data_IF_774255501971
#
_entry.id   IF_774255501971
#
_cell.length_a   1.000
_cell.length_b   1.000
_cell.length_c   1.000
_cell.angle_alpha   90.00
_cell.angle_beta   90.00
_cell.angle_gamma   90.00
#
_symmetry.space_group_name_H-M   'P 1'
#
loop_
_entity.id
_entity.type
_entity.pdbx_description
1 polymer ?
#
# COMPACT_ATOMS: atom_id res chain seq x y z
N UNK A 1 -1.33 10.27 4.44
CA UNK A 1 -0.80 9.29 3.19
C UNK A 1 -1.93 8.54 2.45
N UNK A 2 -3.61 8.68 2.88
CA UNK A 2 -4.76 8.21 2.36
C UNK A 2 -5.18 9.13 1.28
N UNK A 3 -4.59 10.68 1.67
CA UNK A 3 -4.58 11.85 -0.06
C UNK A 3 -3.63 11.44 -1.16
N UNK A 4 -2.88 10.27 -0.93
CA UNK A 4 -2.00 10.09 -1.95
C UNK A 4 -2.11 8.98 -2.88
N UNK A 5 -3.40 7.98 -2.82
CA UNK A 5 -3.57 6.90 -3.11
C UNK A 5 -4.42 5.81 -2.59
N UNK A 6 -4.88 4.87 -3.00
CA UNK A 6 -5.56 3.82 -2.61
C UNK A 6 -4.88 2.29 -1.99
N UNK A 7 -5.65 2.24 -0.71
CA UNK A 7 -4.41 0.94 -0.84
C UNK A 7 -5.32 -0.19 -0.61
N UNK A 8 -4.54 -1.72 -0.70
CA UNK A 8 -4.52 -2.93 -0.86
C UNK A 8 -4.87 -3.84 0.15
N UNK A 9 -4.30 -3.38 1.28
CA UNK A 9 -4.25 -3.85 2.62
C UNK A 9 -4.89 -3.33 3.53
N UNK A 10 -5.16 -3.85 4.73
CA UNK A 10 -5.74 -3.48 6.15
C UNK A 10 -4.82 -3.05 7.22
N UNK A 11 -5.30 -2.49 8.05
CA UNK A 11 -4.45 -1.83 9.21
C UNK A 11 -4.17 -2.71 9.78
N UNK A 12 -3.00 -3.03 10.32
CA UNK A 12 -2.27 -3.92 11.17
C UNK A 12 -2.27 -5.14 9.74
N UNK A 13 -2.24 -5.84 8.69
CA UNK A 13 -1.97 -6.52 7.89
C UNK A 13 0.01 -6.42 7.59
N UNK A 14 0.42 -8.10 7.87
CA UNK A 14 1.81 -8.21 7.86
C UNK A 14 1.99 -8.28 6.54
N UNK A 15 3.09 -7.08 6.56
CA UNK A 15 3.98 -6.62 4.91
C UNK A 15 5.44 -7.29 4.81
N UNK A 16 5.93 -7.19 3.65
CA UNK A 16 7.11 -7.25 3.65
C UNK A 16 7.76 -6.38 2.68
N UNK A 17 8.71 -6.44 2.69
CA UNK A 17 10.11 -5.51 1.83
C UNK A 17 9.95 -5.67 0.17
N UNK A 18 9.48 -5.20 -0.79
CA UNK A 18 8.90 -5.28 -1.92
C UNK A 18 7.19 -5.64 -2.25
N UNK A 19 6.59 -5.63 -0.85
CA UNK A 19 5.35 -6.09 -1.27
C UNK A 19 4.91 -4.77 -1.90
N UNK A 20 3.87 -4.91 -2.92
CA UNK A 20 3.17 -3.51 -3.56
C UNK A 20 1.28 -3.42 -2.72
N UNK A 21 1.82 -2.67 -2.51
CA UNK A 21 0.42 -2.48 -0.93
C UNK A 21 -0.70 -1.06 -1.33
N UNK A 22 -0.46 -0.88 -2.25
CA UNK A 22 -1.48 0.37 -2.60
C UNK A 22 -0.82 1.01 -4.39
N UNK A 23 -1.81 1.72 -4.80
CA UNK A 23 -2.02 2.40 -6.04
C UNK A 23 -1.35 3.65 -5.55
N UNK A 24 -0.71 4.70 -6.01
CA UNK A 24 -0.23 6.10 -6.06
C UNK A 24 -0.73 6.95 -6.87
N UNK A 25 -2.13 8.38 -7.05
CA UNK A 25 -2.30 8.83 -7.73
C UNK A 25 -0.74 9.26 -8.49
N UNK A 26 0.20 9.42 -8.65
CA UNK A 26 1.70 9.64 -9.46
C UNK A 26 1.75 8.40 -10.15
N UNK A 27 2.19 8.73 -11.44
CA UNK A 27 2.60 7.70 -12.37
C UNK A 27 4.25 6.81 -12.11
N UNK A 28 4.69 7.51 -11.06
CA UNK A 28 5.91 6.95 -10.29
C UNK A 28 5.82 6.42 -8.88
N UNK A 29 6.42 4.57 -9.08
CA UNK A 29 6.62 4.13 -7.69
C UNK A 29 7.09 4.95 -6.93
N UNK A 30 6.43 4.67 -5.61
CA UNK A 30 7.00 5.25 -4.27
C UNK A 30 7.14 4.39 -3.46
N UNK A 31 8.62 4.30 -3.01
CA UNK A 31 8.55 3.50 -1.63
C UNK A 31 8.02 4.22 -0.41
N UNK A 32 7.23 3.12 0.58
CA UNK A 32 6.62 4.26 1.76
C UNK A 32 6.99 3.04 3.24
N UNK A 33 7.64 3.48 4.06
CA UNK A 33 7.06 2.64 5.20
C UNK A 33 6.03 2.56 5.96
N UNK A 34 5.19 1.73 6.18
CA UNK A 34 4.07 1.32 6.88
C UNK A 34 4.27 0.97 8.44
N UNK A 35 5.14 0.53 8.85
CA UNK A 35 5.69 0.07 10.23
C UNK A 35 6.12 0.92 10.72
N UNK A 36 6.57 1.87 10.96
CA UNK A 36 7.34 2.95 11.87
C UNK A 36 6.36 4.56 11.09
N UNK A 37 5.25 4.78 12.08
CA UNK A 37 4.71 5.88 11.53
C UNK A 37 5.96 7.25 11.48
N UNK A 38 6.38 7.96 10.20
CA UNK A 38 7.30 9.20 10.26
C UNK A 38 6.22 9.75 10.55
N UNK A 39 6.81 10.47 11.52
CA UNK A 39 5.91 11.66 12.91
C UNK A 39 6.91 12.97 11.84
N UNK A 40 5.87 13.42 11.07
CA UNK A 40 6.49 15.08 10.60
C UNK A 40 6.23 15.99 11.61
N UNK A 41 7.47 16.19 12.13
CA UNK A 41 7.76 17.09 13.25
C UNK A 41 8.19 18.63 12.75
N UNK A 42 7.59 18.66 11.03
CA UNK A 42 7.05 19.64 10.72
C UNK A 42 5.65 20.67 10.43
N UNK A 43 4.76 19.76 11.38
CA UNK A 43 3.52 20.62 11.13
C UNK A 43 3.90 21.20 13.21
N UNK A 44 4.01 22.69 12.95
CA UNK A 44 3.41 23.41 13.72
C UNK A 44 1.92 23.21 14.95
N UNK A 45 2.10 22.41 15.90
CA UNK A 45 0.87 22.62 16.55
C UNK A 45 -0.20 22.99 16.53
N UNK A 46 -1.70 22.86 16.33
CA UNK A 46 -2.44 23.57 16.69
C UNK A 46 -3.60 22.33 16.50
N UNK A 47 -4.26 21.52 17.50
CA UNK A 47 -5.75 21.08 17.82
C UNK A 47 -6.33 19.60 16.88
N UNK A 48 -6.55 18.94 17.75
CA UNK A 48 -7.84 17.90 16.92
C UNK A 48 -6.68 16.79 16.79
N UNK A 49 -6.75 15.08 17.80
CA UNK A 49 -6.40 14.17 17.44
C UNK A 49 -7.77 13.53 16.23
N UNK A 50 -7.09 13.66 15.46
CA UNK A 50 -7.61 13.23 13.99
C UNK A 50 -7.95 11.75 14.01
N UNK A 51 -8.79 10.94 14.53
CA UNK A 51 -9.19 10.00 14.42
C UNK A 51 -9.04 9.69 12.79
N UNK A 52 -7.92 9.10 12.09
CA UNK A 52 -8.05 9.01 11.11
C UNK A 52 -8.83 7.73 10.32
N UNK A 53 -9.80 8.66 9.77
CA UNK A 53 -10.74 7.28 8.93
C UNK A 53 -9.82 6.71 7.60
N UNK A 54 -9.42 5.39 8.29
CA UNK A 54 -8.80 4.61 7.17
C UNK A 54 -9.78 4.33 6.34
N UNK A 55 -9.79 4.33 4.84
CA UNK A 55 -10.35 4.08 3.45
C UNK A 55 -10.16 2.75 3.87
N UNK A 56 -11.32 2.13 2.89
CA UNK A 56 -11.55 0.46 3.26
C UNK A 56 -10.29 0.18 1.97
N UNK A 57 -9.79 -1.43 2.33
CA UNK A 57 -8.63 -1.78 1.10
C UNK A 57 -9.68 -2.13 -0.46
N UNK A 58 -9.26 -2.26 -1.23
CA UNK A 58 -9.45 -2.59 -2.53
C UNK A 58 -9.01 -4.15 -2.43
N UNK A 59 -10.10 -5.11 -2.14
CA UNK A 59 -9.82 -6.06 -2.47
C UNK A 59 -9.78 -7.13 -3.70
N UNK A 60 -8.76 -7.48 -4.54
CA UNK A 60 -9.04 -7.62 -5.90
C UNK A 60 -9.35 -9.10 -6.17
N UNK A 61 -9.90 -9.74 -7.13
CA UNK A 61 -9.98 -10.91 -8.08
C UNK A 61 -8.44 -11.34 -7.99
N UNK A 62 -8.32 -12.81 -8.50
CA UNK A 62 -7.06 -13.46 -8.86
C UNK A 62 -7.17 -12.88 -10.46
N UNK A 63 -8.40 -12.78 -11.58
CA UNK A 63 -8.26 -12.10 -12.80
C UNK A 63 -8.47 -10.50 -12.97
N UNK A 64 -8.41 -9.97 -11.84
CA UNK A 64 -8.51 -8.63 -11.53
C UNK A 64 -6.37 -8.09 -11.84
N UNK A 65 -6.03 -9.20 -10.44
CA UNK A 65 -5.00 -8.81 -9.93
C UNK A 65 -3.89 -9.69 -11.33
N UNK A 66 -4.34 -10.22 -12.03
CA UNK A 66 -3.58 -10.71 -13.11
C UNK A 66 -3.70 -9.36 -14.38
N UNK A 67 -4.96 -8.85 -14.24
CA UNK A 67 -4.95 -7.49 -15.07
C UNK A 67 -4.45 -6.45 -15.10
N UNK A 68 -3.85 -6.34 -13.81
CA UNK A 68 -3.10 -5.04 -12.62
C UNK A 68 -2.11 -5.10 -12.81
N UNK A 69 -1.04 -6.44 -12.42
CA UNK A 69 0.39 -6.68 -12.48
C UNK A 69 0.89 -5.76 -13.88
N UNK A 70 2.18 -5.39 -13.66
CA UNK A 70 2.95 -4.79 -15.01
C UNK A 70 4.00 -5.93 -14.89
N UNK A 71 4.65 -5.79 -16.24
CA UNK A 71 6.17 -6.92 -16.21
C UNK A 71 7.24 -6.86 -15.61
N UNK A 72 7.76 -6.09 -14.67
CA UNK A 72 8.04 -5.30 -13.41
C UNK A 72 7.91 -6.41 -12.08
N UNK A 73 6.31 -7.10 -12.07
CA UNK A 73 5.86 -7.16 -10.74
C UNK A 73 5.51 -8.56 -10.72
N UNK A 74 5.27 -9.27 -9.91
CA UNK A 74 4.74 -10.54 -9.74
C UNK A 74 4.11 -10.65 -8.86
N UNK A 75 2.52 -11.84 -9.41
CA UNK A 75 1.19 -11.83 -8.39
C UNK A 75 1.51 -12.92 -7.09
N UNK A 76 2.05 -13.21 -6.35
CA UNK A 76 2.43 -14.24 -5.12
C UNK A 76 0.80 -15.06 -4.94
N UNK A 77 0.82 -16.12 -4.87
CA UNK A 77 -0.61 -16.75 -4.86
C UNK A 77 -0.53 -17.94 -4.11
N UNK A 78 -1.25 -17.57 -2.79
CA UNK A 78 -1.22 -18.77 -2.08
C UNK A 78 -2.93 -18.95 -1.68
N UNK A 79 -3.40 -20.67 -1.21
CA UNK A 79 -4.68 -20.61 -0.86
C UNK A 79 -5.40 -19.59 -0.13
N UNK A 80 -4.39 -18.43 0.83
CA UNK A 80 -5.25 -17.86 1.55
C UNK A 80 -5.33 -16.45 1.23
N UNK A 81 -4.47 -16.43 0.21
CA UNK A 81 -3.48 -14.90 0.15
C UNK A 81 -3.21 -14.57 -1.27
N UNK A 82 -3.61 -13.61 -1.64
CA UNK A 82 -3.17 -13.04 -3.26
C UNK A 82 -2.40 -11.65 -3.06
N UNK A 83 -1.18 -11.35 -2.92
CA UNK A 83 -0.73 -10.69 -3.28
C UNK A 83 0.20 -10.10 -4.25
N UNK A 84 0.43 -8.59 -4.61
CA UNK A 84 1.47 -8.33 -5.40
C UNK A 84 2.46 -7.89 -5.41
N UNK A 85 3.76 -7.97 -5.60
CA UNK A 85 5.37 -7.45 -5.85
C UNK A 85 6.04 -7.45 -6.60
N UNK A 86 7.05 -6.18 -6.52
CA UNK A 86 7.85 -6.41 -7.44
C UNK A 86 9.48 -7.29 -7.48
N UNK A 87 9.78 -7.51 -8.58
CA UNK A 87 10.16 -8.18 -9.07
C UNK A 87 11.69 -7.86 -8.32
N UNK A 88 12.11 -7.12 -8.55
CA UNK A 88 13.45 -5.78 -7.90
C UNK A 88 12.81 -5.14 -7.20
N UNK A 89 13.33 -5.30 -5.96
CA UNK A 89 13.29 -3.55 -5.03
C UNK A 89 14.33 -3.75 -4.63
N UNK A 90 15.59 -2.53 -4.65
CA UNK A 90 16.46 -2.16 -4.42
C UNK A 90 16.07 -1.27 -2.97
#
# INVERSE_FOLDING_TARGET
>A
LQDRGKFFIDPNDEIYKGQVIGETNRQEDMGVNLIKGKKLTNVRASGSDESVKIAPKIQFSLEECLEYIRDDEYLEVTPKSLRMRKINYR
#
